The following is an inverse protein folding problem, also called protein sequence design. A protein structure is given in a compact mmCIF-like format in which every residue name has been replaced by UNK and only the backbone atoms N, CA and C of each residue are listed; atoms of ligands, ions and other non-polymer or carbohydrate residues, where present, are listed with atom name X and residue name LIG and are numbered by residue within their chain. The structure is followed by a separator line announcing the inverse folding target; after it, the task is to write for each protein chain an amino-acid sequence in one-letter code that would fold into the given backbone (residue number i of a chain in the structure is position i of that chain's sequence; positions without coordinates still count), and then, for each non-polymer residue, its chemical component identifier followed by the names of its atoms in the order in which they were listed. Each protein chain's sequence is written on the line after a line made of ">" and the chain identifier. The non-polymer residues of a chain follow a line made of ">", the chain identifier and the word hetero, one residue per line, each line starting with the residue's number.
data_IF_481141722690
#
_entry.id   IF_481141722690
#
_cell.length_a   1.000
_cell.length_b   1.000
_cell.length_c   1.000
_cell.angle_alpha   90.00
_cell.angle_beta   90.00
_cell.angle_gamma   90.00
#
_symmetry.space_group_name_H-M   'P 1'
#
loop_
_entity.id
_entity.type
_entity.pdbx_description
1 polymer ?
#
# COMPACT_ATOMS: atom_id res chain seq x y z
N UNK A 1 0.87 4.67 76.46
CA UNK A 1 0.02 3.45 75.99
C UNK A 1 -0.42 4.20 74.58
N UNK A 2 -0.19 3.36 73.55
CA UNK A 2 -0.30 3.64 72.08
C UNK A 2 -1.47 3.79 71.66
N UNK A 3 -1.98 4.23 70.48
CA UNK A 3 -3.07 4.28 69.41
C UNK A 3 -4.40 4.46 69.13
N UNK A 4 -5.07 5.06 68.28
CA UNK A 4 -4.36 5.11 66.72
C UNK A 4 -5.08 6.40 66.01
N UNK A 5 -4.41 6.82 65.41
CA UNK A 5 -4.75 8.01 64.49
C UNK A 5 -4.96 7.50 63.08
N UNK A 6 -6.39 7.08 63.01
CA UNK A 6 -7.12 6.87 61.76
C UNK A 6 -6.86 7.79 60.47
N UNK A 7 -5.46 7.55 59.57
CA UNK A 7 -5.00 8.18 58.25
C UNK A 7 -5.36 7.20 57.44
N UNK A 8 -6.88 7.81 56.93
CA UNK A 8 -7.04 6.68 55.32
C UNK A 8 -6.72 7.50 54.66
N UNK A 9 -5.38 7.06 53.94
CA UNK A 9 -4.77 7.03 52.75
C UNK A 9 -5.50 6.18 51.76
N UNK A 10 -5.95 7.13 51.13
CA UNK A 10 -7.30 6.57 49.96
C UNK A 10 -6.03 6.68 48.99
N UNK A 11 -5.58 5.40 48.43
CA UNK A 11 -4.46 5.20 47.56
C UNK A 11 -5.37 5.08 46.38
N UNK A 12 -5.71 6.12 45.44
CA UNK A 12 -5.75 6.35 44.34
C UNK A 12 -5.15 5.49 43.02
N UNK A 13 -5.02 4.19 42.98
CA UNK A 13 -4.63 4.09 41.36
C UNK A 13 -5.29 4.36 40.74
N UNK A 14 -4.31 5.67 39.68
CA UNK A 14 -4.77 6.23 38.70
C UNK A 14 -4.39 4.77 37.74
N UNK A 15 -5.39 3.99 37.30
CA UNK A 15 -5.28 3.42 36.23
C UNK A 15 -5.32 4.00 34.72
N UNK A 16 -3.87 4.22 34.20
CA UNK A 16 -4.05 5.19 33.12
C UNK A 16 -4.43 3.66 32.20
N UNK A 17 -5.48 4.00 31.83
CA UNK A 17 -5.74 2.88 30.45
C UNK A 17 -4.96 3.02 29.49
N UNK A 18 -3.59 2.85 29.22
CA UNK A 18 -3.02 3.01 27.90
C UNK A 18 -3.95 2.60 26.59
N UNK A 19 -4.60 3.60 26.07
CA UNK A 19 -5.32 3.73 24.59
C UNK A 19 -4.33 3.03 23.77
N UNK A 20 -4.49 2.05 22.67
CA UNK A 20 -3.44 1.20 21.44
C UNK A 20 -2.60 2.38 21.15
N UNK A 21 -1.44 2.01 22.11
CA UNK A 21 -0.11 2.70 21.27
C UNK A 21 0.21 2.52 19.52
N UNK A 22 0.37 3.53 19.32
CA UNK A 22 0.69 3.52 17.94
C UNK A 22 2.40 3.24 17.88
N UNK A 23 2.48 2.46 16.61
CA UNK A 23 3.78 1.62 16.47
C UNK A 23 4.52 2.47 15.51
N UNK A 24 3.85 3.42 14.80
CA UNK A 24 4.84 3.84 13.60
C UNK A 24 3.85 5.23 13.45
N UNK A 25 4.24 6.15 12.29
CA UNK A 25 3.97 7.29 11.87
C UNK A 25 3.82 6.93 10.77
N UNK A 26 2.99 6.94 9.48
CA UNK A 26 2.80 6.77 8.36
C UNK A 26 3.33 8.59 7.72
N UNK A 27 4.26 8.39 6.66
CA UNK A 27 4.16 9.55 6.31
C UNK A 27 3.33 10.07 5.33
N UNK A 28 3.22 11.68 5.55
CA UNK A 28 1.82 12.13 5.02
C UNK A 28 1.72 12.42 3.54
N UNK A 29 3.34 12.66 3.07
CA UNK A 29 3.45 12.78 1.72
C UNK A 29 3.91 11.69 1.01
N UNK A 30 3.92 11.39 -0.18
CA UNK A 30 4.80 10.33 -0.92
C UNK A 30 6.04 11.08 -1.76
N UNK A 31 7.19 10.49 -1.62
CA UNK A 31 8.41 11.26 -2.33
C UNK A 31 8.02 11.88 -3.56
N UNK A 32 8.67 13.09 -3.46
CA UNK A 32 8.48 14.11 -4.67
C UNK A 32 9.33 13.29 -6.14
N UNK A 33 9.96 12.54 -5.54
CA UNK A 33 10.53 11.24 -6.71
C UNK A 33 9.63 10.42 -7.71
N UNK A 34 8.70 10.19 -6.43
CA UNK A 34 7.09 9.06 -6.97
C UNK A 34 6.67 9.86 -7.95
N UNK A 35 5.93 11.02 -7.11
CA UNK A 35 4.93 11.99 -8.01
C UNK A 35 5.27 11.93 -9.41
N UNK A 36 6.46 12.70 -9.98
CA UNK A 36 7.36 12.41 -11.57
C UNK A 36 7.07 11.07 -11.66
N UNK A 37 7.32 10.02 -11.08
CA UNK A 37 6.87 8.83 -11.85
C UNK A 37 5.65 8.16 -12.12
N UNK A 38 4.75 8.48 -11.14
CA UNK A 38 3.07 8.50 -11.41
C UNK A 38 2.90 9.48 -12.43
N UNK A 39 3.04 10.68 -12.70
CA UNK A 39 3.05 11.61 -13.25
C UNK A 39 2.86 10.60 -14.95
N UNK A 40 4.36 10.00 -15.44
CA UNK A 40 4.64 9.61 -16.27
C UNK A 40 4.15 8.36 -16.78
N UNK A 41 3.63 7.71 -15.75
CA UNK A 41 3.18 6.30 -15.96
C UNK A 41 1.57 6.77 -16.37
N UNK A 42 1.02 7.97 -15.71
CA UNK A 42 -0.60 8.34 -15.68
C UNK A 42 -0.59 8.70 -17.41
N UNK A 43 0.12 9.03 -18.01
CA UNK A 43 0.37 9.29 -19.58
C UNK A 43 0.75 8.26 -20.25
N UNK A 44 1.90 7.16 -20.09
CA UNK A 44 2.08 6.00 -21.05
C UNK A 44 0.17 4.92 -20.64
N UNK A 45 -0.29 4.96 -19.61
CA UNK A 45 -1.54 4.20 -19.70
C UNK A 45 -2.66 5.20 -20.42
N UNK A 46 -2.97 6.25 -20.35
CA UNK A 46 -3.74 7.13 -20.79
C UNK A 46 -3.62 6.63 -22.48
N UNK A 47 -1.95 7.09 -23.00
CA UNK A 47 -2.12 6.42 -24.30
C UNK A 47 -2.50 5.14 -24.85
N UNK A 48 -2.24 4.13 -23.74
CA UNK A 48 -2.79 2.66 -24.38
C UNK A 48 -4.00 2.59 -23.91
N UNK A 49 -4.70 3.23 -23.05
CA UNK A 49 -6.39 2.64 -22.67
C UNK A 49 -6.92 3.55 -24.17
N UNK A 50 -6.76 4.93 -24.61
CA UNK A 50 -6.58 5.34 -25.60
C UNK A 50 -6.56 4.90 -27.17
N UNK A 51 -5.08 4.00 -26.96
CA UNK A 51 -5.06 3.00 -28.02
C UNK A 51 -5.58 1.78 -28.57
N UNK A 52 -6.09 1.19 -26.99
CA UNK A 52 -7.06 -0.07 -26.94
C UNK A 52 -8.67 0.78 -27.10
N UNK A 53 -8.91 1.73 -27.05
CA UNK A 53 -10.59 2.11 -27.24
C UNK A 53 -10.46 2.40 -28.77
N UNK A 54 -8.86 2.97 -29.37
CA UNK A 54 -8.92 3.24 -30.50
C UNK A 54 -9.42 2.02 -31.58
N UNK A 55 -8.55 1.02 -31.25
CA UNK A 55 -8.99 -0.40 -31.47
C UNK A 55 -10.51 -0.81 -31.47
N UNK A 56 -10.99 -0.46 -30.49
CA UNK A 56 -12.15 -1.40 -30.04
C UNK A 56 -13.68 -0.10 -30.53
N UNK A 57 -13.52 0.65 -30.95
CA UNK A 57 -14.17 1.64 -31.36
C UNK A 57 -16.03 1.34 -31.44
N UNK A 58 -16.52 1.18 -30.43
CA UNK A 58 -17.73 1.98 -30.18
C UNK A 58 -18.14 1.82 -29.09
N UNK A 59 -17.63 2.75 -28.05
CA UNK A 59 -18.69 3.10 -26.71
C UNK A 59 -18.02 4.60 -25.90
N UNK A 60 -18.29 5.60 -25.82
CA UNK A 60 -18.70 6.34 -25.10
C UNK A 60 -17.60 6.82 -23.95
N UNK A 61 -17.03 8.12 -24.75
CA UNK A 61 -15.96 9.12 -23.79
C UNK A 61 -16.82 9.50 -22.39
N UNK A 62 -17.03 8.86 -21.56
CA UNK A 62 -17.82 9.30 -20.33
C UNK A 62 -17.18 8.84 -19.14
N UNK A 63 -15.82 7.69 -19.58
CA UNK A 63 -15.07 6.87 -18.32
C UNK A 63 -13.92 8.12 -17.74
N UNK A 64 -13.80 9.48 -18.41
CA UNK A 64 -12.91 9.85 -18.09
C UNK A 64 -13.14 11.11 -17.48
N UNK A 65 -14.38 11.31 -16.91
CA UNK A 65 -14.87 12.76 -16.52
C UNK A 65 -15.20 12.12 -14.96
N UNK A 66 -16.32 11.09 -14.83
CA UNK A 66 -16.47 10.99 -13.56
C UNK A 66 -15.90 10.94 -12.06
N UNK A 67 -15.36 11.87 -11.32
CA UNK A 67 -15.07 11.70 -10.01
C UNK A 67 -16.44 11.58 -9.11
N UNK A 68 -16.70 10.27 -9.12
CA UNK A 68 -17.76 10.07 -7.76
C UNK A 68 -17.42 9.61 -6.80
N UNK A 69 -16.67 9.55 -5.81
CA UNK A 69 -16.55 9.25 -4.20
C UNK A 69 -17.48 8.04 -4.05
N UNK A 70 -16.17 7.38 -3.46
CA UNK A 70 -16.07 6.52 -2.39
C UNK A 70 -17.26 5.28 -2.72
N UNK A 71 -17.36 4.49 -3.74
CA UNK A 71 -17.74 3.24 -4.14
C UNK A 71 -16.36 1.97 -3.92
N UNK A 72 -16.00 1.22 -3.40
CA UNK A 72 -15.23 0.40 -3.99
C UNK A 72 -14.84 0.47 -5.63
N UNK A 73 -13.68 0.35 -5.72
CA UNK A 73 -13.32 0.54 -7.05
C UNK A 73 -14.07 -0.13 -8.14
N UNK A 74 -14.36 0.09 -9.17
CA UNK A 74 -14.76 -1.21 -9.91
C UNK A 74 -13.69 -2.31 -10.68
N UNK A 75 -13.70 -3.47 -10.98
CA UNK A 75 -13.05 -4.46 -11.42
C UNK A 75 -12.28 -3.38 -12.78
N UNK A 76 -12.46 -2.84 -13.45
CA UNK A 76 -11.67 -2.24 -14.78
C UNK A 76 -10.95 -0.98 -13.86
N UNK A 77 -11.36 -0.41 -12.78
CA UNK A 77 -10.75 0.89 -12.24
C UNK A 77 -9.71 0.34 -10.95
N UNK A 78 -9.78 -1.02 -11.17
CA UNK A 78 -8.58 -1.52 -9.94
C UNK A 78 -7.75 -2.56 -11.13
N UNK A 79 -7.98 -2.56 -11.94
CA UNK A 79 -6.85 -3.10 -13.13
C UNK A 79 -6.09 -1.79 -13.94
N UNK A 80 -6.73 -0.99 -13.92
CA UNK A 80 -6.03 0.55 -14.47
C UNK A 80 -4.76 0.77 -12.95
N UNK A 81 -5.81 0.85 -11.80
CA UNK A 81 -4.12 1.10 -10.85
C UNK A 81 -3.62 0.21 -10.79
N UNK A 82 -3.84 -1.41 -10.63
CA UNK A 82 -2.95 -2.17 -11.10
C UNK A 82 -1.74 -1.59 -12.21
N UNK A 83 -2.16 -1.18 -13.42
CA UNK A 83 -0.73 -1.02 -14.35
C UNK A 83 -0.50 -0.26 -14.23
N UNK A 84 -0.75 1.08 -13.06
CA UNK A 84 -0.32 2.36 -13.04
C UNK A 84 0.56 1.74 -11.99
N UNK A 85 1.03 1.04 -11.05
CA UNK A 85 1.19 0.31 -9.90
C UNK A 85 2.65 -0.10 -10.64
N UNK A 86 2.63 -1.29 -11.54
CA UNK A 86 3.31 -2.04 -12.29
C UNK A 86 4.41 -1.55 -12.97
N UNK A 87 4.22 -0.10 -13.98
CA UNK A 87 4.60 0.71 -14.31
C UNK A 87 5.23 1.47 -13.20
N UNK A 88 5.17 2.14 -12.21
CA UNK A 88 5.77 2.47 -10.80
C UNK A 88 6.78 1.55 -11.03
N UNK A 89 6.51 0.52 -10.34
CA UNK A 89 7.71 -0.87 -10.13
C UNK A 89 8.62 -0.98 -10.85
N UNK A 90 8.16 -1.36 -12.35
CA UNK A 90 9.45 -1.02 -13.53
C UNK A 90 10.30 0.40 -13.54
N UNK A 91 9.48 1.78 -12.98
CA UNK A 91 10.74 2.38 -13.60
C UNK A 91 11.29 2.69 -12.26
N UNK A 92 10.56 2.36 -11.18
CA UNK A 92 11.72 2.63 -10.10
C UNK A 92 13.08 1.44 -9.64
N UNK A 93 13.08 0.74 -10.58
CA UNK A 93 13.42 -0.51 -10.33
C UNK A 93 13.37 -1.57 -9.44
N UNK A 94 11.78 -1.81 -8.64
CA UNK A 94 11.53 -2.21 -7.88
C UNK A 94 10.74 -3.53 -8.43
N UNK A 95 11.29 -4.52 -9.69
CA UNK A 95 10.84 -5.61 -10.01
C UNK A 95 11.69 -6.23 -10.63
N UNK A 96 12.01 -7.43 -10.57
CA UNK A 96 12.98 -8.55 -10.90
C UNK A 96 12.97 -8.20 -12.69
N UNK A 97 13.67 -9.58 -13.36
CA UNK A 97 13.42 -9.37 -14.42
C UNK A 97 12.29 -10.13 -15.63
N UNK A 98 11.73 -10.49 -14.46
CA UNK A 98 10.14 -11.51 -14.71
C UNK A 98 8.96 -10.05 -14.86
N UNK A 99 9.74 -8.80 -14.34
CA UNK A 99 8.89 -7.94 -13.88
C UNK A 99 7.98 -8.15 -12.89
N UNK A 100 8.12 -9.15 -11.78
CA UNK A 100 7.98 -9.23 -10.40
C UNK A 100 8.48 -8.27 -9.42
N UNK A 101 7.65 -7.70 -8.74
CA UNK A 101 8.14 -7.19 -7.58
C UNK A 101 8.90 -7.92 -6.55
N UNK A 102 10.05 -7.10 -6.10
CA UNK A 102 10.99 -7.72 -5.25
C UNK A 102 11.23 -6.98 -3.65
N UNK A 103 11.35 -7.16 -2.73
CA UNK A 103 11.52 -7.01 -1.31
C UNK A 103 11.74 -5.69 -1.37
N UNK A 104 13.40 -5.41 -1.48
CA UNK A 104 14.03 -4.17 -1.82
C UNK A 104 13.94 -3.42 -2.39
N UNK A 105 13.10 -3.20 -3.81
CA UNK A 105 12.47 -2.35 -4.04
C UNK A 105 11.03 -2.38 -3.66
N UNK A 106 10.52 -2.98 -3.21
CA UNK A 106 9.58 -1.97 -2.40
C UNK A 106 9.55 -1.13 -1.18
N UNK A 107 10.51 -1.91 -0.13
CA UNK A 107 11.28 -1.22 0.77
C UNK A 107 11.70 -0.16 0.64
N UNK A 108 12.33 0.37 -0.28
CA UNK A 108 12.91 1.38 -1.07
C UNK A 108 12.01 2.38 -1.60
N UNK A 109 10.85 1.71 -2.14
CA UNK A 109 9.63 2.65 -2.98
C UNK A 109 8.97 3.07 -1.75
N UNK A 110 8.80 2.28 -0.58
CA UNK A 110 7.33 2.65 0.46
C UNK A 110 8.30 3.71 1.49
N UNK A 111 9.71 3.51 1.70
CA UNK A 111 10.40 3.71 2.89
C UNK A 111 11.70 4.67 2.70
N UNK A 112 11.74 4.82 1.54
CA UNK A 112 12.62 5.91 0.86
C UNK A 112 12.21 7.56 1.61
N UNK A 113 13.28 7.90 2.48
CA UNK A 113 13.33 9.40 2.63
C UNK A 113 12.38 9.31 4.19
N UNK A 114 11.94 8.17 4.51
CA UNK A 114 11.38 7.94 6.06
C UNK A 114 12.26 7.94 7.26
N UNK A 115 12.28 8.80 7.89
CA UNK A 115 13.45 8.60 9.29
C UNK A 115 12.54 8.27 10.03
N UNK A 116 11.34 7.56 10.29
CA UNK A 116 10.87 6.67 11.39
C UNK A 116 10.80 5.33 11.38
N UNK A 117 11.71 4.51 11.95
CA UNK A 117 12.60 3.18 12.27
C UNK A 117 10.71 2.51 12.38
N UNK A 118 10.16 2.14 12.83
CA UNK A 118 8.76 1.93 13.23
C UNK A 118 8.10 1.51 11.68
N UNK A 119 7.69 2.51 10.60
CA UNK A 119 7.51 2.44 9.20
C UNK A 119 8.47 1.71 8.31
N UNK A 120 10.10 1.47 8.77
CA UNK A 120 10.92 1.12 8.04
C UNK A 120 10.28 -0.47 8.05
N UNK A 121 10.48 -1.01 9.84
CA UNK A 121 10.17 -2.01 10.02
C UNK A 121 8.73 -2.84 9.31
N UNK A 122 7.78 -2.21 9.41
CA UNK A 122 6.34 -2.54 9.47
C UNK A 122 6.13 -2.40 7.51
N UNK A 123 7.59 -1.74 6.60
CA UNK A 123 7.03 -2.29 5.21
C UNK A 123 8.19 -3.42 4.93
N UNK A 124 9.08 -3.19 5.74
CA UNK A 124 10.14 -4.45 5.22
C UNK A 124 9.47 -5.67 5.56
N UNK A 125 8.79 -5.48 7.02
CA UNK A 125 7.74 -7.39 6.96
C UNK A 125 6.84 -7.47 6.17
N UNK A 126 5.87 -6.17 5.91
CA UNK A 126 4.89 -6.30 5.06
C UNK A 126 5.30 -6.68 3.49
N UNK A 127 6.60 -6.22 2.74
CA UNK A 127 6.82 -6.54 1.67
C UNK A 127 7.33 -7.93 1.60
N UNK A 128 7.94 -8.53 2.65
CA UNK A 128 8.15 -9.96 2.49
C UNK A 128 7.13 -11.21 3.05
N UNK A 129 6.02 -10.59 3.36
CA UNK A 129 4.41 -11.43 4.03
C UNK A 129 3.83 -11.42 2.43
N UNK A 130 3.56 -9.69 1.89
CA UNK A 130 2.82 -10.03 0.88
C UNK A 130 3.41 -10.58 -0.81
N UNK A 131 4.60 -10.25 -0.99
CA UNK A 131 5.68 -11.08 -1.81
C UNK A 131 5.10 -12.61 -1.88
N UNK A 132 5.83 -13.41 -0.37
CA UNK A 132 5.48 -14.58 -0.32
C UNK A 132 3.74 -15.15 -1.31
N UNK A 133 2.89 -14.60 -0.17
CA UNK A 133 1.96 -14.25 -0.97
C UNK A 133 1.58 -14.45 -2.25
N UNK A 134 2.24 -13.76 -3.04
CA UNK A 134 1.58 -13.62 -4.53
C UNK A 134 2.48 -14.61 -5.55
N UNK A 135 3.75 -14.91 -4.57
CA UNK A 135 4.61 -16.00 -5.13
C UNK A 135 3.69 -17.36 -5.33
N UNK A 136 3.21 -17.44 -4.52
CA UNK A 136 2.13 -18.82 -4.46
C UNK A 136 0.77 -18.69 -5.47
N UNK A 137 0.18 -17.87 -5.55
CA UNK A 137 -0.63 -17.28 -6.43
C UNK A 137 0.03 -17.17 -7.54
N UNK A 138 1.54 -16.73 -7.97
CA UNK A 138 1.69 -16.86 -9.33
C UNK A 138 1.69 -18.49 -9.79
N UNK A 139 2.43 -19.57 -8.72
CA UNK A 139 2.55 -20.37 -9.43
C UNK A 139 1.71 -21.38 -9.47
N UNK A 140 0.33 -20.91 -9.05
CA UNK A 140 -0.61 -21.63 -9.24
C UNK A 140 -1.63 -21.14 -10.69
N UNK A 141 -0.90 -20.04 -11.02
CA UNK A 141 -1.79 -18.93 -11.96
C UNK A 141 -1.26 -19.60 -13.87
N UNK A 142 -1.82 -19.73 -15.03
CA UNK A 142 -0.81 -19.83 -16.02
C UNK A 142 -0.47 -18.75 -16.31
N UNK A 143 0.69 -17.66 -17.21
CA UNK A 143 1.18 -17.03 -17.31
C UNK A 143 0.29 -16.21 -18.39
N UNK A 144 -0.07 -14.86 -17.96
CA UNK A 144 -0.67 -14.21 -19.20
C UNK A 144 -0.45 -12.93 -18.97
N UNK A 145 0.20 -12.11 -20.07
CA UNK A 145 0.94 -10.71 -19.71
C UNK A 145 -0.39 -9.65 -18.82
N UNK A 146 -1.35 -9.87 -18.65
CA UNK A 146 -2.52 -9.32 -17.91
C UNK A 146 -2.69 -9.30 -16.48
N UNK A 147 -1.66 -10.87 -15.86
CA UNK A 147 -1.70 -11.11 -14.49
C UNK A 147 -0.56 -10.01 -13.96
N UNK A 148 0.25 -9.47 -14.68
CA UNK A 148 1.14 -8.53 -14.20
C UNK A 148 0.20 -7.09 -13.05
N UNK A 149 -0.55 -6.38 -13.92
CA UNK A 149 -1.77 -5.50 -13.45
C UNK A 149 -2.44 -5.59 -12.14
N UNK A 150 -3.35 -6.83 -12.28
CA UNK A 150 -3.86 -7.32 -11.28
C UNK A 150 -2.82 -7.87 -10.06
N UNK A 151 -2.04 -8.38 -10.07
CA UNK A 151 -1.04 -8.82 -8.58
C UNK A 151 -0.16 -7.48 -8.41
N UNK A 152 0.01 -6.46 -9.19
CA UNK A 152 0.76 -5.34 -9.15
C UNK A 152 -0.48 -4.58 -8.00
N UNK A 153 -1.56 -4.28 -7.64
CA UNK A 153 -2.69 -3.75 -7.24
C UNK A 153 -2.98 -4.88 -5.63
N UNK A 154 -2.83 -5.99 -5.91
CA UNK A 154 -2.71 -6.97 -4.85
C UNK A 154 -2.13 -6.85 -3.80
N UNK A 155 -0.65 -6.52 -4.36
CA UNK A 155 0.68 -6.56 -3.23
C UNK A 155 0.34 -4.92 -3.09
N UNK A 156 0.03 -4.16 -3.72
CA UNK A 156 0.06 -2.88 -3.22
C UNK A 156 -1.22 -2.85 -1.69
N UNK A 157 -2.16 -3.34 -1.79
CA UNK A 157 -3.09 -3.65 -1.25
C UNK A 157 -2.99 -4.47 0.15
N UNK A 158 -2.18 -5.63 0.03
CA UNK A 158 -1.84 -6.84 0.95
C UNK A 158 -0.73 -5.63 1.82
N UNK A 159 0.30 -4.83 1.10
CA UNK A 159 1.46 -3.91 1.91
C UNK A 159 0.77 -3.01 2.83
N UNK A 160 0.06 -2.08 1.89
CA UNK A 160 -1.07 -1.53 2.95
C UNK A 160 -1.45 -1.19 4.06
N UNK A 161 -2.46 -2.79 3.66
CA UNK A 161 -3.02 -3.39 4.53
C UNK A 161 -2.07 -4.02 6.17
N UNK A 162 -1.24 -4.35 5.47
CA UNK A 162 -0.39 -4.87 6.56
C UNK A 162 0.66 -3.77 7.50
N UNK A 163 0.91 -2.88 6.60
CA UNK A 163 1.81 -1.61 7.37
C UNK A 163 0.78 -0.69 7.74
N UNK A 164 -0.60 -0.50 8.06
CA UNK A 164 -1.26 0.16 8.74
C UNK A 164 -1.74 -0.40 10.15
N UNK A 165 -1.77 -2.49 9.72
CA UNK A 165 -2.53 -3.08 11.29
C UNK A 165 -0.98 -2.71 11.96
N UNK A 166 -0.07 -3.04 11.01
CA UNK A 166 1.31 -2.72 12.31
C UNK A 166 1.38 -1.29 13.11
N UNK A 167 1.22 -0.39 12.54
CA UNK A 167 1.22 0.86 12.66
C UNK A 167 0.08 1.29 13.87
N UNK A 168 -0.98 0.86 13.56
CA UNK A 168 -2.53 1.00 14.99
C UNK A 168 -1.80 -0.12 15.43
N UNK A 169 -1.23 -1.22 16.07
CA UNK A 169 -1.11 -1.56 16.67
C UNK A 169 -1.90 -2.82 16.94
N UNK A 170 -2.91 -3.10 15.93
CA UNK A 170 -3.98 -3.75 16.08
C UNK A 170 -3.39 -5.24 15.44
N UNK A 171 -2.74 -5.91 16.17
CA UNK A 171 -2.17 -7.75 16.40
C UNK A 171 -3.28 -8.15 16.28
#
# INVERSE_FOLDING_TARGET
>A
MFLFALFLVSVLTASQAAGPQKRCQSPAIAPQRIEKVIADCQDEIKLAILQEALDDLEISTDVLTSRTKREAFSPDERRIAGCLLQCVYRKVRAVDSSGFPTREGLVRLYADGVEERGYYIATAQASQQCLQAAHQRRQKSAPRGQQSCDMAYDIFECISNKISEYCSGTN
#
